data_IF_170041403183
#
_entry.id   IF_170041403183
#
_cell.length_a   1.000
_cell.length_b   1.000
_cell.length_c   1.000
_cell.angle_alpha   90.00
_cell.angle_beta   90.00
_cell.angle_gamma   90.00
#
_symmetry.space_group_name_H-M   'P 1'
#
loop_
_entity.id
_entity.type
_entity.pdbx_description
1 polymer ?
#
# COMPACT_ATOMS: atom_id res chain seq x y z
N UNK A 1 -10.72 -17.81 -25.75
CA UNK A 1 -9.68 -17.69 -24.61
C UNK A 1 -9.42 -18.67 -23.20
N UNK A 2 -8.24 -19.02 -23.60
CA UNK A 2 -8.27 -19.84 -22.00
C UNK A 2 -7.26 -19.91 -21.01
N UNK A 3 -7.31 -19.76 -20.55
CA UNK A 3 -6.07 -19.55 -19.68
C UNK A 3 -5.12 -20.44 -19.56
N UNK A 4 -4.15 -20.63 -19.95
CA UNK A 4 -3.00 -21.67 -20.11
C UNK A 4 -2.64 -22.07 -18.80
N UNK A 5 -1.60 -21.12 -18.37
CA UNK A 5 -1.16 -20.53 -16.85
C UNK A 5 -0.78 -19.43 -15.95
N UNK A 6 -0.98 -19.15 -14.77
CA UNK A 6 -0.74 -18.34 -14.04
C UNK A 6 0.86 -18.59 -13.15
N UNK A 7 1.80 -17.79 -13.53
CA UNK A 7 2.70 -17.56 -13.05
C UNK A 7 3.43 -16.59 -11.92
N UNK A 8 4.11 -16.52 -11.12
CA UNK A 8 4.64 -16.00 -9.77
C UNK A 8 5.77 -15.82 -10.16
N UNK A 9 6.30 -14.40 -10.65
CA UNK A 9 7.94 -13.90 -10.55
C UNK A 9 8.23 -12.93 -9.56
N UNK A 10 9.14 -14.15 -8.79
CA UNK A 10 9.98 -13.09 -7.14
C UNK A 10 11.17 -12.49 -7.75
N UNK A 11 10.96 -11.21 -7.38
CA UNK A 11 11.90 -10.01 -8.11
C UNK A 11 12.81 -9.36 -6.61
N UNK A 12 14.54 -9.15 -6.78
CA UNK A 12 14.85 -8.74 -5.16
C UNK A 12 15.28 -7.59 -5.88
N UNK A 13 15.46 -6.33 -5.05
CA UNK A 13 16.51 -5.13 -5.40
C UNK A 13 17.33 -5.06 -3.79
N UNK A 14 18.39 -5.43 -3.95
CA UNK A 14 19.77 -5.45 -2.50
C UNK A 14 19.61 -3.85 -2.53
N UNK A 15 19.94 -3.52 -1.12
CA UNK A 15 20.25 -2.11 -0.93
C UNK A 15 21.71 -2.37 -1.04
N UNK A 16 22.25 -1.47 -1.25
CA UNK A 16 23.82 -1.39 -1.60
C UNK A 16 24.43 -1.19 0.09
N UNK A 17 23.53 -1.04 1.05
CA UNK A 17 23.91 -0.94 2.54
C UNK A 17 23.01 -1.38 3.47
N UNK A 18 23.01 -2.30 4.00
CA UNK A 18 21.96 -2.72 4.96
C UNK A 18 21.45 -1.51 5.73
N UNK A 19 19.72 -1.23 6.00
CA UNK A 19 19.37 -0.01 6.17
C UNK A 19 18.83 -0.39 7.95
N UNK A 20 19.57 0.21 9.17
CA UNK A 20 19.01 -0.56 10.23
C UNK A 20 17.78 1.39 10.79
N UNK A 21 17.30 0.38 11.22
CA UNK A 21 15.79 1.28 11.92
C UNK A 21 15.27 0.91 12.79
N UNK A 22 15.17 1.84 13.55
CA UNK A 22 14.55 1.18 14.86
C UNK A 22 13.13 1.44 15.42
N UNK A 23 12.76 0.41 15.25
CA UNK A 23 11.29 0.53 15.88
C UNK A 23 10.39 -0.44 15.79
N UNK A 24 9.37 -1.01 16.16
CA UNK A 24 8.80 -2.35 17.10
C UNK A 24 9.46 -2.55 18.11
N UNK A 25 9.95 -1.39 19.02
CA UNK A 25 10.98 -1.96 20.33
C UNK A 25 12.07 -2.58 19.79
N UNK A 26 12.59 -2.68 18.77
CA UNK A 26 14.45 -3.29 17.97
C UNK A 26 14.43 -2.53 17.20
N UNK A 27 15.98 -3.45 16.77
CA UNK A 27 16.38 -2.63 15.15
C UNK A 27 15.59 -3.58 14.44
N UNK A 28 15.17 -3.19 13.07
CA UNK A 28 15.42 -3.90 11.93
C UNK A 28 16.34 -3.52 11.16
N UNK A 29 16.89 -4.42 10.91
CA UNK A 29 17.60 -4.59 9.63
C UNK A 29 17.07 -4.46 7.74
N UNK A 30 16.59 -4.16 7.41
CA UNK A 30 16.71 -4.48 5.85
C UNK A 30 17.67 -4.53 5.06
N UNK A 31 17.71 -5.46 4.24
CA UNK A 31 18.49 -6.03 2.79
C UNK A 31 18.45 -5.67 1.76
N UNK A 32 16.86 -5.71 1.33
CA UNK A 32 16.75 -5.48 0.31
C UNK A 32 14.91 -5.24 0.22
N UNK A 33 14.68 -4.99 -1.05
CA UNK A 33 13.46 -4.85 -1.69
C UNK A 33 12.60 -5.75 -2.35
N UNK A 34 11.78 -6.61 -2.44
CA UNK A 34 10.99 -7.48 -2.90
C UNK A 34 10.27 -7.14 -3.39
N UNK A 35 9.93 -7.40 -4.36
CA UNK A 35 8.69 -7.43 -5.34
C UNK A 35 8.39 -8.74 -6.19
N UNK A 36 7.00 -8.64 -6.61
CA UNK A 36 6.54 -10.09 -7.09
C UNK A 36 5.99 -9.19 -8.70
N UNK A 37 6.20 -10.09 -10.04
CA UNK A 37 5.70 -9.82 -11.05
C UNK A 37 4.19 -11.45 -11.46
N UNK A 38 3.30 -10.83 -11.17
CA UNK A 38 2.34 -12.08 -11.76
C UNK A 38 1.79 -11.83 -13.32
N UNK A 39 2.05 -13.35 -14.02
CA UNK A 39 1.74 -13.18 -15.12
C UNK A 39 0.72 -14.41 -15.85
N UNK A 40 -0.41 -13.97 -16.60
CA UNK A 40 -1.62 -14.78 -16.58
C UNK A 40 -1.26 -14.72 -18.44
N UNK A 41 -1.07 -16.28 -18.66
CA UNK A 41 -1.14 -17.04 -19.91
C UNK A 41 -1.87 -17.15 -20.79
N UNK A 42 -2.46 -16.86 -22.13
CA UNK A 42 -3.60 -17.24 -22.65
C UNK A 42 -3.25 -18.66 -23.87
N UNK A 43 -4.12 -19.42 -24.07
CA UNK A 43 -3.98 -20.34 -25.51
C UNK A 43 -3.80 -19.37 -26.76
N UNK A 44 -3.81 -18.24 -26.75
CA UNK A 44 -3.89 -16.98 -27.98
C UNK A 44 -2.55 -16.55 -27.45
N UNK A 45 -1.61 -16.63 -26.71
CA UNK A 45 -0.46 -15.83 -26.55
C UNK A 45 -0.41 -14.83 -26.02
N UNK A 46 -1.77 -14.42 -25.24
CA UNK A 46 -1.72 -12.80 -25.09
C UNK A 46 -1.61 -13.31 -22.73
N UNK A 47 -1.19 -12.04 -22.63
CA UNK A 47 -0.53 -12.38 -21.17
C UNK A 47 -0.94 -11.21 -20.50
N UNK A 48 -1.79 -11.26 -19.65
CA UNK A 48 -1.80 -10.12 -18.71
C UNK A 48 -1.05 -9.92 -17.45
N UNK A 49 -0.77 -8.99 -16.77
CA UNK A 49 -0.19 -8.88 -15.40
C UNK A 49 -0.68 -8.07 -14.35
N UNK A 50 -0.06 -8.42 -13.63
CA UNK A 50 -0.38 -7.81 -12.29
C UNK A 50 0.86 -7.81 -11.24
N UNK A 51 0.52 -6.84 -9.97
CA UNK A 51 1.55 -7.00 -9.09
C UNK A 51 1.22 -7.82 -7.65
N UNK A 52 2.41 -8.29 -7.33
CA UNK A 52 1.90 -9.12 -5.97
C UNK A 52 2.72 -8.83 -4.90
N UNK A 53 2.56 -9.54 -3.58
CA UNK A 53 3.02 -9.44 -2.70
C UNK A 53 4.84 -10.25 -2.85
N UNK A 54 5.88 -9.70 -2.77
CA UNK A 54 7.20 -10.04 -2.85
C UNK A 54 7.63 -10.86 -2.06
N UNK A 55 6.60 -12.25 -1.64
CA UNK A 55 7.31 -13.45 -0.33
C UNK A 55 6.89 -14.94 -1.24
N UNK A 56 7.67 -15.56 -1.02
CA UNK A 56 7.52 -17.11 -1.35
C UNK A 56 6.11 -17.63 -0.66
N UNK A 57 5.50 -17.18 0.27
CA UNK A 57 4.55 -17.04 0.92
C UNK A 57 3.54 -17.29 0.12
N UNK A 58 3.36 -16.38 -0.32
CA UNK A 58 2.30 -15.51 -1.63
C UNK A 58 2.49 -16.33 -2.77
N UNK A 59 3.51 -16.62 -3.38
CA UNK A 59 4.47 -16.86 -4.77
C UNK A 59 3.44 -18.60 -4.69
N UNK A 60 4.15 -19.41 -3.69
CA UNK A 60 3.44 -20.71 -3.31
C UNK A 60 1.94 -20.70 -3.43
N UNK A 61 1.42 -19.76 -2.45
CA UNK A 61 -0.45 -19.60 -2.81
C UNK A 61 -0.73 -19.70 -4.02
N UNK A 62 0.01 -18.97 -4.83
CA UNK A 62 -0.90 -18.78 -5.99
C UNK A 62 -0.30 -19.60 -6.66
N UNK A 63 0.72 -20.48 -6.86
CA UNK A 63 1.10 -21.89 -7.56
C UNK A 63 0.41 -22.89 -7.51
N UNK A 64 -0.18 -23.12 -5.95
CA UNK A 64 -0.68 -24.29 -5.39
C UNK A 64 -2.33 -24.13 -5.40
N UNK A 65 -2.84 -23.22 -4.99
CA UNK A 65 -3.85 -22.85 -5.05
C UNK A 65 -5.34 -22.33 -6.11
N UNK A 66 -4.49 -21.16 -6.30
CA UNK A 66 -4.94 -20.15 -7.88
C UNK A 66 -4.67 -20.85 -8.94
N UNK A 67 -3.30 -21.20 -9.05
CA UNK A 67 -3.31 -21.49 -10.58
C UNK A 67 -4.09 -22.72 -11.24
N UNK A 68 -4.10 -23.89 -10.36
CA UNK A 68 -4.66 -25.09 -10.98
C UNK A 68 -6.13 -24.98 -10.90
N UNK A 69 -6.89 -23.82 -10.08
CA UNK A 69 -8.22 -23.41 -10.69
C UNK A 69 -8.44 -22.67 -11.99
N UNK A 70 -7.88 -21.65 -12.06
CA UNK A 70 -7.84 -20.93 -12.92
C UNK A 70 -7.30 -21.61 -14.56
N UNK A 71 -6.40 -22.27 -14.39
CA UNK A 71 -5.83 -23.41 -16.04
C UNK A 71 -6.83 -23.94 -16.28
N UNK A 72 -6.51 -23.91 -17.80
CA UNK A 72 -7.89 -24.42 -18.53
C UNK A 72 -9.30 -23.86 -18.56
N UNK A 73 -9.56 -22.69 -17.92
CA UNK A 73 -10.85 -21.50 -17.45
C UNK A 73 -10.99 -21.09 -19.12
N UNK A 74 -11.95 -20.77 -19.45
CA UNK A 74 -12.07 -19.06 -20.42
C UNK A 74 -12.40 -18.30 -19.09
N UNK A 75 -11.90 -17.27 -19.69
CA UNK A 75 -11.54 -15.94 -19.39
C UNK A 75 -12.87 -15.03 -20.21
N UNK A 76 -14.00 -15.08 -19.82
CA UNK A 76 -15.02 -14.13 -20.36
C UNK A 76 -15.13 -13.10 -19.31
N UNK A 77 -14.97 -13.27 -18.03
CA UNK A 77 -16.07 -12.25 -17.32
C UNK A 77 -15.02 -12.58 -16.03
N UNK A 78 -13.61 -11.81 -15.22
CA UNK A 78 -13.32 -11.96 -13.96
C UNK A 78 -14.23 -12.26 -12.65
N UNK A 79 -15.27 -11.38 -12.95
CA UNK A 79 -16.12 -11.26 -11.68
C UNK A 79 -16.69 -12.86 -11.53
N UNK A 80 -17.13 -13.20 -12.90
CA UNK A 80 -17.69 -14.53 -12.38
C UNK A 80 -16.79 -15.67 -12.15
N UNK A 81 -15.42 -15.71 -12.53
CA UNK A 81 -14.34 -16.49 -11.92
C UNK A 81 -14.34 -16.01 -10.14
N UNK A 82 -14.43 -15.08 -10.02
CA UNK A 82 -14.52 -15.02 -8.68
C UNK A 82 -15.01 -15.45 -7.99
N UNK A 83 -16.38 -15.20 -8.08
CA UNK A 83 -17.91 -16.26 -8.13
C UNK A 83 -17.45 -17.17 -7.54
N UNK A 84 -17.01 -18.16 -8.72
CA UNK A 84 -16.68 -19.42 -8.79
C UNK A 84 -15.18 -19.92 -7.84
N UNK A 85 -13.91 -18.96 -8.08
CA UNK A 85 -12.84 -19.43 -6.95
C UNK A 85 -13.28 -19.61 -5.79
N UNK A 86 -13.98 -17.96 -4.81
CA UNK A 86 -14.85 -18.38 -3.32
C UNK A 86 -15.48 -19.35 -3.04
N UNK A 87 -16.37 -19.49 -3.67
CA UNK A 87 -17.14 -21.13 -3.00
C UNK A 87 -15.97 -21.54 -3.34
N UNK A 88 -15.26 -22.03 -4.07
CA UNK A 88 -14.44 -23.47 -3.99
C UNK A 88 -12.92 -23.05 -3.40
N UNK A 89 -11.67 -23.09 -4.20
CA UNK A 89 -10.52 -22.89 -3.02
C UNK A 89 -10.42 -21.35 -2.53
N UNK A 90 -11.08 -20.30 -2.73
CA UNK A 90 -10.91 -19.33 -2.25
C UNK A 90 -11.92 -18.78 -0.36
N UNK A 91 -12.58 -20.29 0.04
CA UNK A 91 -13.04 -20.22 1.58
C UNK A 91 -11.86 -20.33 2.35
N UNK A 92 -10.71 -20.33 1.76
CA UNK A 92 -8.92 -20.18 2.53
C UNK A 92 -9.04 -18.43 2.20
N UNK A 93 -8.74 -18.43 3.59
CA UNK A 93 -8.79 -16.58 3.79
C UNK A 93 -7.55 -16.48 2.95
N UNK A 94 -6.38 -17.11 3.35
CA UNK A 94 -5.13 -16.40 2.26
C UNK A 94 -5.42 -16.16 0.68
N UNK A 95 -5.91 -17.77 0.40
CA UNK A 95 -6.31 -17.82 -0.96
C UNK A 95 -7.24 -16.66 -1.40
N UNK A 96 -8.57 -16.07 -0.68
CA UNK A 96 -8.74 -15.12 -1.06
C UNK A 96 -8.49 -13.90 -1.21
N UNK A 97 -7.14 -13.49 -0.03
CA UNK A 97 -6.34 -12.40 -0.50
C UNK A 97 -6.16 -12.42 -1.59
N UNK A 98 -4.76 -13.44 -1.97
CA UNK A 98 -4.34 -13.43 -2.69
C UNK A 98 -4.95 -13.37 -4.27
N UNK A 99 -5.72 -13.93 -4.50
CA UNK A 99 -6.88 -13.74 -5.36
C UNK A 99 -6.84 -12.34 -5.93
N UNK A 100 -7.21 -11.34 -5.01
CA UNK A 100 -6.97 -9.96 -5.74
C UNK A 100 -6.34 -9.62 -6.48
N UNK A 101 -4.85 -9.72 -6.50
CA UNK A 101 -3.79 -9.66 -7.05
C UNK A 101 -3.51 -10.17 -8.09
N UNK A 102 -4.08 -11.42 -8.47
CA UNK A 102 -4.35 -12.32 -10.02
C UNK A 102 -5.35 -11.73 -10.53
N UNK A 103 -6.68 -11.28 -9.89
CA UNK A 103 -7.47 -11.19 -10.45
C UNK A 103 -7.27 -9.79 -11.64
N UNK A 104 -6.52 -8.36 -10.73
CA UNK A 104 -5.74 -7.79 -11.80
C UNK A 104 -5.19 -8.12 -13.16
N UNK A 105 -4.38 -9.20 -13.17
CA UNK A 105 -3.85 -9.68 -13.80
C UNK A 105 -4.96 -10.11 -15.33
N UNK A 106 -6.32 -10.42 -14.41
CA UNK A 106 -7.15 -11.46 -15.36
C UNK A 106 -7.94 -9.85 -15.92
N UNK A 107 -8.68 -9.25 -15.30
CA UNK A 107 -8.87 -7.83 -16.10
C UNK A 107 -7.90 -7.00 -16.93
N UNK A 108 -6.27 -6.81 -16.59
CA UNK A 108 -5.45 -6.56 -17.75
C UNK A 108 -5.56 -7.43 -18.92
N UNK A 109 -5.54 -8.58 -18.90
CA UNK A 109 -5.72 -9.83 -19.78
C UNK A 109 -7.22 -9.47 -21.23
N UNK A 110 -7.97 -9.37 -20.13
CA UNK A 110 -9.58 -9.12 -20.93
C UNK A 110 -9.61 -8.09 -21.41
N UNK A 111 -8.73 -6.70 -21.05
CA UNK A 111 -8.93 -5.26 -21.36
C UNK A 111 -8.37 -5.35 -22.64
N UNK A 112 -6.76 -6.33 -22.69
CA UNK A 112 -5.92 -6.47 -23.93
C UNK A 112 -6.80 -7.10 -25.06
N UNK A 113 -7.64 -7.85 -24.46
CA UNK A 113 -8.29 -8.57 -25.66
C UNK A 113 -9.55 -8.30 -26.07
N UNK A 114 -10.11 -7.39 -25.70
CA UNK A 114 -11.26 -6.06 -25.65
C UNK A 114 -10.54 -5.00 -26.10
N UNK A 115 -9.53 -4.34 -26.12
CA UNK A 115 -8.77 -3.55 -26.84
C UNK A 115 -9.27 -2.27 -26.43
N UNK A 116 -9.80 -2.31 -24.72
CA UNK A 116 -10.40 -1.45 -23.83
C UNK A 116 -9.15 -1.47 -22.70
N UNK A 117 -9.32 -0.31 -22.05
CA UNK A 117 -8.41 -0.06 -20.93
C UNK A 117 -9.15 -0.84 -19.46
N UNK A 118 -8.39 -0.96 -18.58
CA UNK A 118 -9.01 -1.52 -17.48
C UNK A 118 -10.29 -1.28 -16.85
N UNK A 119 -10.29 0.30 -16.41
CA UNK A 119 -11.40 1.36 -15.96
C UNK A 119 -12.72 1.17 -16.48
N UNK A 120 -12.67 1.09 -18.18
CA UNK A 120 -13.87 0.26 -19.08
C UNK A 120 -14.60 -0.84 -18.43
N UNK A 121 -13.79 -1.52 -17.95
CA UNK A 121 -14.21 -2.76 -17.59
C UNK A 121 -14.96 -2.87 -16.48
N UNK A 122 -14.26 -2.19 -15.51
CA UNK A 122 -14.61 -2.12 -13.97
C UNK A 122 -15.33 -0.91 -13.08
N UNK A 123 -16.50 0.10 -14.27
CA UNK A 123 -17.00 1.27 -13.84
C UNK A 123 -17.26 1.79 -15.50
N UNK A 124 -16.09 2.58 -15.88
CA UNK A 124 -15.96 3.43 -16.55
C UNK A 124 -15.37 4.77 -15.84
N UNK A 125 -14.85 5.46 -17.08
CA UNK A 125 -13.82 6.56 -16.80
C UNK A 125 -14.70 7.47 -16.65
N UNK A 126 -14.52 8.58 -14.85
CA UNK A 126 -15.47 9.23 -14.83
C UNK A 126 -14.18 11.16 -14.89
N UNK A 127 -13.25 10.43 -14.66
CA UNK A 127 -11.74 11.57 -14.91
C UNK A 127 -10.65 10.92 -15.26
N UNK A 128 -9.86 11.75 -16.07
CA UNK A 128 -8.61 11.04 -16.69
C UNK A 128 -7.43 11.10 -15.81
N UNK A 129 -7.92 11.85 -14.80
CA UNK A 129 -6.22 11.74 -13.73
C UNK A 129 -6.52 11.45 -12.43
N UNK A 130 -5.80 11.02 -11.65
CA UNK A 130 -6.26 10.63 -10.14
C UNK A 130 -5.01 12.03 -8.86
N UNK A 131 -5.12 12.48 -8.16
CA UNK A 131 -4.32 13.26 -7.18
C UNK A 131 -2.99 12.07 -6.40
N UNK A 132 -1.90 12.22 -6.49
CA UNK A 132 -0.95 11.73 -5.72
C UNK A 132 -0.40 12.26 -4.96
N UNK A 133 -0.19 11.62 -3.72
CA UNK A 133 0.85 11.88 -2.70
C UNK A 133 2.24 11.16 -2.62
N UNK A 134 3.26 12.37 -2.61
CA UNK A 134 4.68 11.56 -2.64
C UNK A 134 4.96 10.91 -1.49
N UNK A 135 4.95 9.40 -1.08
CA UNK A 135 5.25 8.97 0.02
C UNK A 135 6.65 8.34 0.04
N UNK A 136 7.67 8.95 1.44
CA UNK A 136 9.06 8.40 1.81
C UNK A 136 9.24 8.76 2.84
N UNK A 137 10.59 8.69 3.66
CA UNK A 137 10.80 9.58 4.60
C UNK A 137 10.33 8.53 5.74
N UNK A 138 11.45 7.99 6.73
CA UNK A 138 11.03 6.93 7.97
C UNK A 138 12.35 7.55 8.87
N UNK A 139 12.35 8.13 9.91
CA UNK A 139 12.61 8.03 11.14
C UNK A 139 14.17 8.97 10.87
N UNK A 140 13.98 9.99 10.14
CA UNK A 140 14.99 10.85 9.85
C UNK A 140 14.75 12.52 10.54
N UNK A 141 16.01 13.21 10.78
CA UNK A 141 16.07 14.34 11.61
C UNK A 141 14.82 15.57 10.61
N UNK A 142 14.33 15.95 11.39
CA UNK A 142 13.75 17.16 11.02
C UNK A 142 13.44 17.74 9.64
N UNK A 143 14.93 18.08 9.65
CA UNK A 143 15.64 19.19 8.37
C UNK A 143 15.81 18.06 7.32
N UNK A 144 16.10 16.99 7.29
CA UNK A 144 16.30 15.87 6.50
C UNK A 144 14.87 15.29 5.62
N UNK A 145 13.88 15.41 6.50
CA UNK A 145 12.50 15.47 6.31
C UNK A 145 11.73 16.75 5.55
N UNK A 146 12.53 18.09 5.92
CA UNK A 146 12.24 19.35 5.31
C UNK A 146 13.04 19.47 3.62
N UNK A 147 14.11 18.50 3.72
CA UNK A 147 15.00 18.45 2.51
C UNK A 147 14.11 17.40 1.40
N UNK A 148 13.76 16.33 1.83
CA UNK A 148 13.17 15.59 1.30
C UNK A 148 11.63 16.07 0.59
N UNK A 149 10.51 16.68 1.34
CA UNK A 149 10.22 17.42 1.01
C UNK A 149 10.27 18.55 -0.14
N UNK A 150 11.34 19.19 -0.09
CA UNK A 150 11.58 20.69 -1.24
C UNK A 150 11.97 19.57 -2.30
N UNK A 151 12.40 18.14 -2.35
CA UNK A 151 13.03 17.49 -3.61
C UNK A 151 11.56 16.88 -3.81
N UNK A 152 10.46 16.50 -3.45
CA UNK A 152 9.17 15.70 -3.83
C UNK A 152 8.51 16.77 -4.42
N UNK A 153 8.81 17.97 -4.14
CA UNK A 153 7.59 19.22 -4.53
C UNK A 153 8.97 19.80 -5.95
N UNK A 154 9.76 19.77 -6.03
CA UNK A 154 10.78 19.73 -7.26
C UNK A 154 10.41 18.85 -8.24
N UNK A 155 9.72 17.27 -8.15
CA UNK A 155 9.20 16.37 -8.87
C UNK A 155 7.97 16.80 -9.62
N UNK A 156 7.31 18.01 -9.31
CA UNK A 156 6.04 18.58 -9.58
C UNK A 156 5.06 17.36 -8.65
N UNK A 157 5.24 17.51 -7.35
CA UNK A 157 4.49 16.55 -6.34
C UNK A 157 3.71 18.25 -5.75
N UNK A 158 2.62 18.11 -5.17
CA UNK A 158 1.74 19.00 -4.40
C UNK A 158 1.57 18.48 -3.17
N UNK A 159 1.98 16.69 -2.71
CA UNK A 159 1.55 16.51 -1.70
C UNK A 159 2.74 15.69 -1.06
N UNK A 160 3.08 15.58 0.31
CA UNK A 160 3.94 14.65 1.10
C UNK A 160 3.20 13.91 2.04
N UNK A 161 2.97 12.49 2.01
CA UNK A 161 3.43 11.89 3.25
C UNK A 161 4.62 11.35 3.78
N UNK A 162 4.94 11.63 5.19
CA UNK A 162 6.11 11.39 5.91
C UNK A 162 5.70 10.49 6.85
N UNK A 163 6.79 9.42 7.43
CA UNK A 163 6.51 8.88 8.51
C UNK A 163 6.96 9.09 9.85
N UNK A 164 6.24 9.52 10.62
CA UNK A 164 7.08 10.14 11.95
C UNK A 164 7.27 9.02 13.07
N UNK A 165 7.07 9.50 14.41
CA UNK A 165 6.95 8.65 15.26
C UNK A 165 8.25 8.56 15.90
N UNK A 166 8.99 9.65 15.92
CA UNK A 166 10.50 10.03 16.62
C UNK A 166 10.09 10.91 17.82
N UNK A 167 9.54 10.96 18.21
CA UNK A 167 9.03 11.72 19.60
C UNK A 167 8.21 13.32 19.16
N UNK A 168 7.02 13.30 20.22
CA UNK A 168 6.00 14.29 19.89
C UNK A 168 6.49 15.53 19.44
N UNK A 169 7.83 16.61 20.27
CA UNK A 169 8.44 17.55 20.04
C UNK A 169 9.17 17.27 18.70
N UNK A 170 9.85 16.14 18.33
CA UNK A 170 10.14 16.09 17.03
C UNK A 170 9.48 16.36 15.60
N UNK A 171 8.48 15.25 15.77
CA UNK A 171 7.52 15.32 15.07
C UNK A 171 6.67 17.06 14.30
N UNK A 172 6.01 17.73 15.30
CA UNK A 172 6.10 19.17 15.88
C UNK A 172 7.31 19.50 14.63
N UNK A 173 8.39 19.55 15.03
CA UNK A 173 8.90 20.39 14.78
C UNK A 173 9.69 20.23 13.51
N UNK A 174 9.15 18.62 12.97
CA UNK A 174 9.53 18.26 11.45
C UNK A 174 8.69 18.88 10.67
N UNK A 175 7.11 18.68 11.05
CA UNK A 175 5.71 19.33 10.40
C UNK A 175 5.78 20.83 10.29
N UNK A 176 6.62 21.42 11.08
CA UNK A 176 6.93 22.88 11.39
C UNK A 176 7.99 23.44 10.22
N UNK A 177 9.67 22.78 10.18
CA UNK A 177 10.07 22.57 9.07
C UNK A 177 9.68 21.81 7.58
N UNK A 178 9.51 21.05 7.31
CA UNK A 178 8.50 20.99 6.49
C UNK A 178 7.81 22.05 5.47
N UNK A 179 6.96 22.70 6.44
CA UNK A 179 5.68 23.46 6.20
C UNK A 179 6.53 25.27 5.68
N UNK A 180 7.80 25.15 6.35
CA UNK A 180 8.33 26.03 6.08
C UNK A 180 9.08 25.90 4.79
N UNK A 181 9.16 24.77 4.46
CA UNK A 181 10.29 24.36 3.58
C UNK A 181 9.01 24.61 1.91
N UNK A 182 8.17 24.08 2.02
CA UNK A 182 7.07 23.84 0.97
C UNK A 182 5.52 24.87 0.78
N UNK A 183 5.85 25.59 1.63
CA UNK A 183 4.69 26.47 2.06
C UNK A 183 3.41 26.01 2.49
N UNK A 184 2.00 27.13 2.33
CA UNK A 184 1.04 26.58 2.93
C UNK A 184 -0.22 25.80 2.18
N UNK A 185 0.24 25.82 0.86
CA UNK A 185 -0.92 25.37 -0.05
C UNK A 185 -0.55 24.16 -0.33
N UNK A 186 0.82 23.51 0.18
CA UNK A 186 1.70 22.15 0.07
C UNK A 186 0.75 20.97 1.08
N UNK A 187 -0.16 19.91 0.81
CA UNK A 187 -0.56 18.60 1.66
C UNK A 187 0.47 17.89 2.06
N UNK A 188 0.00 18.52 3.44
CA UNK A 188 1.25 17.12 4.49
C UNK A 188 0.19 16.33 5.08
N UNK A 189 0.46 15.09 4.93
CA UNK A 189 -0.09 13.42 5.47
C UNK A 189 0.96 12.99 6.21
N UNK A 190 0.58 12.67 7.85
CA UNK A 190 1.59 12.27 8.99
C UNK A 190 1.34 10.91 8.92
N UNK A 191 1.65 10.09 8.74
CA UNK A 191 1.99 8.61 8.95
C UNK A 191 2.65 8.34 10.41
N UNK A 192 1.84 8.18 11.26
CA UNK A 192 1.95 8.38 12.63
C UNK A 192 3.41 7.12 13.31
N UNK A 193 2.92 5.89 12.78
CA UNK A 193 3.29 5.03 13.08
C UNK A 193 3.70 4.99 14.82
N UNK A 194 2.86 5.58 15.80
CA UNK A 194 3.07 5.37 17.09
C UNK A 194 2.66 4.57 17.85
N UNK A 195 1.72 3.75 17.37
CA UNK A 195 1.36 2.08 18.00
C UNK A 195 2.31 1.30 17.55
N UNK A 196 3.22 1.63 17.00
CA UNK A 196 4.48 0.67 16.18
C UNK A 196 5.59 0.64 17.24
N UNK A 197 6.23 1.78 18.18
CA UNK A 197 6.58 2.10 19.12
C UNK A 197 6.70 1.48 20.45
N UNK A 198 7.31 0.59 20.59
CA UNK A 198 7.62 0.04 21.31
C UNK A 198 7.65 0.52 23.15
N UNK A 199 7.26 0.14 24.22
CA UNK A 199 7.62 -0.24 25.62
C UNK A 199 6.88 1.31 25.81
N UNK A 200 8.01 2.22 26.81
CA UNK A 200 8.14 3.94 26.99
C UNK A 200 8.22 4.34 25.44
N UNK A 201 8.33 3.92 24.48
CA UNK A 201 8.24 4.87 23.17
C UNK A 201 7.39 4.84 22.43
N UNK A 202 6.21 4.19 22.69
CA UNK A 202 4.90 4.10 22.42
C UNK A 202 3.92 5.63 22.57
N UNK A 203 3.27 6.15 21.51
CA UNK A 203 2.41 7.41 22.43
C UNK A 203 1.51 6.92 22.96
N UNK A 204 0.77 7.10 24.01
CA UNK A 204 -0.35 6.93 24.77
C UNK A 204 -1.42 8.11 24.17
N UNK A 205 -2.87 7.37 24.53
CA UNK A 205 -3.31 8.42 23.51
C UNK A 205 -3.40 9.63 24.01
N UNK A 206 -3.41 10.26 25.31
CA UNK A 206 -3.11 12.00 25.74
C UNK A 206 -1.83 12.47 24.70
N UNK A 207 -1.30 11.31 24.72
CA UNK A 207 -0.18 12.41 24.07
C UNK A 207 -0.36 12.46 22.22
N UNK A 208 -1.18 11.21 21.73
CA UNK A 208 -1.76 11.75 20.00
C UNK A 208 -2.83 12.39 20.32
N UNK A 209 -3.43 12.91 21.36
CA UNK A 209 -4.74 14.16 21.26
C UNK A 209 -4.07 15.00 21.28
N UNK A 210 -2.65 15.77 22.41
CA UNK A 210 -2.00 16.82 21.96
C UNK A 210 -1.36 16.70 20.65
N UNK A 211 -0.64 15.84 20.17
CA UNK A 211 0.09 15.81 19.07
C UNK A 211 -1.01 16.17 17.93
N UNK A 212 -2.42 15.82 17.57
CA UNK A 212 -3.48 15.64 16.84
C UNK A 212 -4.19 17.69 16.78
N UNK A 213 -3.89 18.15 18.17
CA UNK A 213 -3.98 19.26 18.61
C UNK A 213 -3.34 20.28 17.64
N UNK A 214 -1.94 20.07 18.41
CA UNK A 214 -1.08 20.55 17.24
C UNK A 214 -1.32 20.76 16.07
N UNK A 215 -0.72 19.64 15.28
CA UNK A 215 -1.34 19.35 13.93
C UNK A 215 -1.87 20.41 13.23
N UNK A 216 -3.31 20.67 13.88
CA UNK A 216 -4.03 21.58 13.59
C UNK A 216 -3.81 22.77 13.04
N UNK A 217 -2.46 23.28 13.66
CA UNK A 217 -1.51 24.33 13.53
C UNK A 217 -1.45 24.53 12.03
N UNK A 218 -0.87 23.54 11.49
CA UNK A 218 -0.21 22.88 10.23
C UNK A 218 -1.31 22.59 9.64
N UNK A 219 -2.43 22.71 9.58
CA UNK A 219 -3.68 22.53 8.50
C UNK A 219 -2.88 21.00 7.16
N UNK A 220 -2.59 19.53 8.18
CA UNK A 220 -2.15 18.55 7.79
C UNK A 220 -3.49 17.88 7.25
N UNK A 221 -3.37 17.04 6.32
CA UNK A 221 -4.45 16.65 5.17
C UNK A 221 -5.54 15.63 6.20
N UNK A 222 -4.01 14.54 7.30
CA UNK A 222 -4.77 13.50 8.14
C UNK A 222 -3.72 12.80 8.87
N UNK A 223 -3.82 12.90 9.79
CA UNK A 223 -3.19 12.33 10.99
C UNK A 223 -3.17 10.84 10.23
N UNK A 224 -2.23 9.44 9.98
CA UNK A 224 -2.74 8.17 9.38
C UNK A 224 -2.23 6.98 11.10
N UNK A 225 -3.21 6.44 10.93
CA UNK A 225 -2.75 4.91 11.84
C UNK A 225 -2.04 5.65 13.24
N UNK A 226 -2.40 6.58 13.87
CA UNK A 226 -1.54 7.16 15.40
C UNK A 226 -1.99 5.73 16.41
N UNK A 227 -3.11 4.85 16.30
CA UNK A 227 -3.73 3.97 17.27
C UNK A 227 -3.65 2.59 16.73
N UNK A 228 -3.97 1.52 17.20
CA UNK A 228 -3.95 0.12 16.61
C UNK A 228 -5.03 0.07 15.82
N UNK A 229 -4.59 -0.30 14.46
CA UNK A 229 -6.02 -0.43 13.65
C UNK A 229 -7.08 -1.00 13.97
N UNK A 230 -7.33 -2.25 14.83
CA UNK A 230 -7.90 -2.87 15.26
C UNK A 230 -9.36 -2.50 16.04
N UNK A 231 -8.08 -0.74 17.22
CA UNK A 231 -9.03 -0.62 17.90
C UNK A 231 -9.97 0.83 17.24
N UNK A 232 -11.28 0.60 16.54
CA UNK A 232 -11.98 1.38 15.87
C UNK A 232 -12.60 2.13 16.41
N UNK A 233 -12.99 2.09 17.90
CA UNK A 233 -13.70 2.62 19.21
C UNK A 233 -12.12 3.91 19.30
N UNK A 234 -11.28 3.78 19.52
CA UNK A 234 -10.41 4.73 20.14
C UNK A 234 -10.13 5.36 19.20
N UNK A 235 -10.25 5.77 17.61
CA UNK A 235 -10.12 5.79 16.33
C UNK A 235 -11.46 6.94 16.43
N UNK A 236 -12.92 6.18 16.32
CA UNK A 236 -13.82 7.15 17.13
C UNK A 236 -13.93 8.28 17.75
N UNK A 237 -12.87 8.09 18.75
CA UNK A 237 -13.28 9.19 19.67
C UNK A 237 -12.12 10.24 20.06
N UNK A 238 -10.72 9.75 19.02
CA UNK A 238 -9.80 10.29 18.41
C UNK A 238 -10.34 11.38 17.35
N UNK A 239 -11.40 10.72 16.52
CA UNK A 239 -11.98 11.93 15.69
C UNK A 239 -12.88 12.77 16.25
N UNK A 240 -13.26 12.57 17.39
CA UNK A 240 -14.75 13.25 17.92
C UNK A 240 -14.28 14.67 18.05
N UNK A 241 -13.06 14.46 19.02
CA UNK A 241 -11.87 15.67 19.07
C UNK A 241 -12.00 16.74 17.95
N UNK A 242 -12.19 16.59 16.65
CA UNK A 242 -12.13 17.33 15.50
C UNK A 242 -10.64 17.71 15.42
N UNK A 243 -9.88 17.90 15.51
CA UNK A 243 -8.37 18.50 15.25
C UNK A 243 -8.16 18.49 13.90
N UNK A 244 -7.61 17.20 13.56
CA UNK A 244 -7.43 16.97 12.48
C UNK A 244 -8.13 16.02 11.52
N UNK A 245 -7.98 15.57 10.19
CA UNK A 245 -8.60 14.64 9.36
C UNK A 245 -8.01 13.11 10.07
N UNK A 246 -8.76 11.97 10.22
CA UNK A 246 -8.25 11.10 10.58
C UNK A 246 -8.12 9.81 9.52
N UNK A 247 -6.83 9.09 8.72
CA UNK A 247 -6.89 7.95 8.31
C UNK A 247 -6.80 6.66 8.86
N UNK A 248 -7.29 5.77 8.31
CA UNK A 248 -6.55 3.93 8.84
C UNK A 248 -7.13 3.31 7.60
N UNK A 249 -6.53 1.95 7.54
CA UNK A 249 -7.24 0.75 7.07
C UNK A 249 -6.14 -0.10 6.09
N UNK A 250 -5.16 0.62 6.02
CA UNK A 250 -4.14 -0.48 5.25
C UNK A 250 -3.81 -1.96 5.72
N UNK A 251 -4.24 -2.11 7.24
CA UNK A 251 -4.12 -2.79 7.80
C UNK A 251 -5.44 -3.77 8.27
N UNK A 252 -6.30 -3.09 7.67
CA UNK A 252 -7.85 -4.17 7.76
C UNK A 252 -7.65 -5.55 7.11
N UNK A 253 -7.33 -6.66 8.12
CA UNK A 253 -7.89 -7.65 7.44
C UNK A 253 -8.58 -8.48 6.55
N UNK A 254 -9.89 -7.64 6.23
CA UNK A 254 -10.96 -8.56 4.79
C UNK A 254 -12.12 -7.38 5.52
N UNK A 255 -12.95 -7.56 4.17
CA UNK A 255 -14.09 -6.50 3.84
C UNK A 255 -15.14 -5.93 5.06
N UNK A 256 -15.16 -7.36 6.33
CA UNK A 256 -15.74 -7.01 7.21
C UNK A 256 -15.54 -6.26 7.92
N UNK A 257 -13.98 -6.07 8.43
CA UNK A 257 -13.51 -5.28 9.34
C UNK A 257 -13.38 -3.59 8.44
N UNK A 258 -13.45 -3.75 7.19
CA UNK A 258 -13.60 -2.25 6.21
C UNK A 258 -15.07 -1.90 6.36
N UNK A 259 -15.99 -2.54 6.21
CA UNK A 259 -17.41 -2.16 6.58
C UNK A 259 -17.64 -1.54 7.93
N UNK A 260 -16.83 -2.57 8.38
CA UNK A 260 -16.70 -2.18 10.32
C UNK A 260 -16.44 -0.38 10.58
N UNK A 261 -14.94 0.00 10.31
CA UNK A 261 -14.19 1.01 10.22
C UNK A 261 -15.42 2.03 9.55
N UNK A 262 -15.69 2.15 8.67
CA UNK A 262 -16.58 2.74 7.55
C UNK A 262 -18.00 3.39 8.26
N UNK A 263 -18.82 2.04 9.05
CA UNK A 263 -19.93 2.41 9.56
C UNK A 263 -19.70 2.64 11.11
N UNK A 264 -18.66 2.54 11.62
CA UNK A 264 -18.35 3.32 12.62
C UNK A 264 -18.43 4.53 13.04
N UNK A 265 -18.29 5.04 12.08
CA UNK A 265 -17.39 6.51 11.60
C UNK A 265 -16.13 6.92 11.73
N UNK A 266 -15.04 6.18 12.77
CA UNK A 266 -14.19 5.99 13.19
C UNK A 266 -12.99 6.79 12.02
N UNK A 267 -13.10 6.87 11.01
CA UNK A 267 -11.88 7.90 10.09
C UNK A 267 -12.35 8.64 9.73
N UNK A 268 -11.74 10.08 8.51
CA UNK A 268 -12.62 10.70 7.67
C UNK A 268 -11.95 10.14 6.57
N UNK A 269 -10.89 9.77 6.53
CA UNK A 269 -10.11 8.67 5.09
C UNK A 269 -9.79 7.12 5.80
N UNK A 270 -10.86 6.47 4.44
CA UNK A 270 -10.47 4.84 4.85
C UNK A 270 -9.21 4.99 3.31
N UNK A 271 -8.26 3.36 4.17
CA UNK A 271 -6.91 3.18 2.92
C UNK A 271 -7.32 2.12 3.21
N UNK A 272 -6.78 1.56 1.52
CA UNK A 272 -7.21 0.20 0.72
C UNK A 272 -5.55 0.00 0.37
N UNK A 273 -4.70 -0.84 -0.09
CA UNK A 273 -4.16 -1.35 -1.14
C UNK A 273 -4.92 -2.68 -1.81
N UNK A 274 -5.24 -2.53 -2.98
CA UNK A 274 -5.76 -3.49 -3.73
C UNK A 274 -5.42 -4.80 -3.80
N UNK A 275 -4.08 -4.79 -3.63
CA UNK A 275 -3.54 -5.85 -4.27
C UNK A 275 -3.15 -6.58 -2.93
N UNK A 276 -3.07 -6.44 -1.88
CA UNK A 276 -3.09 -6.96 -0.60
C UNK A 276 -4.34 -7.05 0.17
N UNK A 277 -5.53 -6.52 -0.46
CA UNK A 277 -6.78 -6.49 0.01
C UNK A 277 -7.85 -6.57 -0.61
N UNK A 278 -7.98 -7.84 -1.62
CA UNK A 278 -9.20 -8.01 -2.09
C UNK A 278 -9.60 -8.06 -3.44
N UNK A 279 -8.59 -6.96 -4.16
CA UNK A 279 -8.83 -6.91 -5.65
C UNK A 279 -9.85 -5.66 -5.87
N UNK A 280 -10.02 -5.47 -7.12
CA UNK A 280 -10.89 -4.09 -7.82
C UNK A 280 -12.46 -4.53 -7.08
N UNK A 281 -12.96 -5.74 -6.80
CA UNK A 281 -14.60 -5.80 -6.16
C UNK A 281 -14.70 -5.61 -5.26
N UNK A 282 -13.98 -5.74 -4.08
CA UNK A 282 -13.93 -5.40 -2.94
C UNK A 282 -13.52 -3.78 -2.79
N UNK A 283 -12.79 -3.41 -3.63
CA UNK A 283 -12.48 -1.89 -3.60
C UNK A 283 -13.94 -1.57 -4.17
N UNK A 284 -14.48 -1.54 -5.06
CA UNK A 284 -15.66 -1.04 -5.40
C UNK A 284 -16.58 -1.30 -4.45
N UNK A 285 -17.07 -2.02 -4.17
CA UNK A 285 -17.97 -1.95 -2.65
C UNK A 285 -17.64 -1.00 -1.69
N UNK A 286 -16.75 -1.18 -1.30
CA UNK A 286 -16.33 -0.33 -0.23
C UNK A 286 -16.36 1.47 -0.35
N UNK A 287 -15.91 1.40 -2.02
CA UNK A 287 -16.11 2.84 -2.31
C UNK A 287 -17.76 3.04 -2.46
N UNK A 288 -18.43 2.38 -2.70
CA UNK A 288 -20.43 2.74 -2.61
C UNK A 288 -20.54 2.90 -1.00
N UNK A 289 -19.87 2.06 -0.25
CA UNK A 289 -20.27 2.25 1.34
C UNK A 289 -19.53 3.90 1.52
N UNK A 290 -18.04 4.02 1.29
CA UNK A 290 -17.10 5.10 1.66
C UNK A 290 -18.36 6.49 1.18
N UNK A 291 -18.84 6.44 0.06
CA UNK A 291 -19.59 7.90 -0.78
C UNK A 291 -21.16 8.06 -0.16
N UNK A 292 -21.94 6.58 0.42
CA UNK A 292 -22.88 6.89 1.22
C UNK A 292 -22.67 7.48 2.64
N UNK A 293 -21.04 7.29 3.13
CA UNK A 293 -21.34 7.26 4.47
C UNK A 293 -20.28 8.92 4.44
N UNK A 294 -20.61 9.42 3.57
CA UNK A 294 -19.95 10.82 3.25
C UNK A 294 -18.46 11.01 3.48
N UNK A 295 -17.58 9.64 3.62
CA UNK A 295 -16.14 9.24 3.92
C UNK A 295 -15.38 9.38 2.68
N UNK A 296 -13.99 9.91 2.38
CA UNK A 296 -13.07 9.78 1.78
C UNK A 296 -12.29 8.39 1.42
N UNK A 297 -11.77 8.20 -0.02
CA UNK A 297 -10.81 7.52 0.12
C UNK A 297 -9.68 7.90 -0.34
N UNK A 298 -8.26 7.10 0.10
CA UNK A 298 -6.80 7.25 -0.36
C UNK A 298 -6.37 5.65 -0.39
N UNK A 299 -5.56 5.88 -1.95
CA UNK A 299 -5.06 4.15 -1.87
C UNK A 299 -3.90 4.45 -1.07
N UNK A 300 -3.46 3.26 -0.39
CA UNK A 300 -2.41 2.82 -0.04
C UNK A 300 -1.57 1.74 -1.37
N UNK A 301 -0.12 2.40 -1.35
CA UNK A 301 0.55 1.59 -2.44
C UNK A 301 1.99 1.98 -2.07
N UNK A 302 2.59 0.48 -1.58
CA UNK A 302 4.00 0.52 -1.39
C UNK A 302 4.89 -0.45 -2.19
N UNK A 303 4.22 -0.88 -3.35
CA UNK A 303 4.70 -1.70 -4.12
C UNK A 303 5.38 -0.97 -5.18
N UNK A 304 5.28 -1.77 -6.45
CA UNK A 304 5.77 -1.02 -8.02
C UNK A 304 4.74 -0.18 -8.49
N UNK A 305 5.54 0.62 -9.60
CA UNK A 305 4.77 1.47 -10.04
C UNK A 305 3.53 0.28 -11.42
N UNK A 306 3.67 -0.76 -11.46
CA UNK A 306 2.39 -1.89 -11.66
C UNK A 306 0.87 -1.65 -10.59
N UNK A 307 1.29 -1.69 -9.44
CA UNK A 307 0.18 -1.55 -8.69
C UNK A 307 -0.23 -0.05 -8.28
N UNK A 308 0.34 1.08 -8.46
CA UNK A 308 -0.13 2.42 -9.08
C UNK A 308 -0.75 2.66 -9.90
N UNK A 309 -0.52 1.83 -11.22
CA UNK A 309 -0.80 2.14 -12.22
C UNK A 309 -2.80 0.81 -12.20
N UNK A 310 -2.44 0.06 -11.36
CA UNK A 310 -3.47 -1.00 -11.12
C UNK A 310 -4.52 -0.30 -10.37
N UNK A 311 -4.27 0.67 -9.14
CA UNK A 311 -4.99 1.24 -8.32
C UNK A 311 -5.45 2.37 -9.16
N UNK A 312 -4.82 3.46 -9.98
CA UNK A 312 -5.26 4.73 -10.92
C UNK A 312 -6.34 3.99 -11.44
N UNK A 313 -6.14 3.15 -12.37
CA UNK A 313 -7.33 2.80 -13.30
C UNK A 313 -8.39 2.28 -12.30
N UNK A 314 -8.74 1.72 -11.41
CA UNK A 314 -9.87 1.95 -10.36
C UNK A 314 -10.22 2.97 -9.82
N UNK A 315 -9.57 4.06 -9.40
CA UNK A 315 -9.77 4.88 -9.03
C UNK A 315 -10.42 6.51 -9.57
N UNK A 316 -10.02 6.40 -11.31
CA UNK A 316 -10.56 7.20 -12.30
C UNK A 316 -11.73 6.90 -12.47
N UNK A 317 -12.64 5.56 -12.04
CA UNK A 317 -13.63 4.91 -12.20
C UNK A 317 -14.56 6.01 -11.45
N UNK A 318 -14.39 6.76 -10.43
CA UNK A 318 -15.04 7.52 -8.94
C UNK A 318 -15.11 8.68 -8.92
N UNK A 319 -15.74 9.59 -8.47
CA UNK A 319 -15.65 10.80 -8.68
C UNK A 319 -14.28 11.45 -7.61
N UNK A 320 -13.50 12.34 -7.24
CA UNK A 320 -12.42 12.70 -6.83
C UNK A 320 -13.40 13.11 -5.39
N UNK A 321 -14.40 13.37 -5.48
CA UNK A 321 -14.97 13.46 -4.06
C UNK A 321 -15.46 11.99 -2.99
N UNK A 322 -14.88 10.93 -3.41
CA UNK A 322 -15.09 9.60 -2.96
C UNK A 322 -13.74 9.13 -3.01
N UNK A 323 -13.27 8.65 -3.98
CA UNK A 323 -11.41 8.61 -4.52
C UNK A 323 -10.44 9.68 -4.37
N UNK A 324 -9.86 10.03 -3.85
CA UNK A 324 -9.34 11.49 -3.49
C UNK A 324 -7.74 11.34 -4.35
N UNK A 325 -7.07 10.24 -3.14
CA UNK A 325 -5.83 10.60 -3.23
C UNK A 325 -5.30 9.05 -4.00
N UNK A 326 -4.15 8.69 -4.62
CA UNK A 326 -3.33 7.82 -5.00
C UNK A 326 -1.63 7.74 -3.86
N UNK A 327 -1.29 6.78 -3.46
CA UNK A 327 0.09 6.69 -2.40
C UNK A 327 1.12 6.84 -3.97
N UNK A 328 1.95 7.50 -3.78
CA UNK A 328 2.88 7.25 -5.17
C UNK A 328 4.61 7.06 -4.39
N UNK A 329 5.12 6.28 -3.82
CA UNK A 329 6.39 5.56 -3.40
C UNK A 329 7.31 6.35 -4.33
N UNK A 330 8.13 7.47 -3.65
CA UNK A 330 9.16 8.43 -4.24
C UNK A 330 10.45 7.42 -4.76
N UNK A 331 10.01 6.53 -5.64
CA UNK A 331 10.81 5.43 -6.02
C UNK A 331 12.53 5.86 -6.29
N UNK A 332 12.25 6.74 -6.93
CA UNK A 332 14.02 7.81 -7.32
C UNK A 332 14.50 9.06 -6.83
N UNK A 333 13.41 9.19 -5.66
CA UNK A 333 14.06 10.09 -4.92
C UNK A 333 15.53 9.79 -4.09
N UNK A 334 16.41 10.17 -4.06
CA UNK A 334 17.26 10.14 -3.09
C UNK A 334 17.05 10.18 -1.46
N UNK A 335 16.55 8.87 -1.26
CA UNK A 335 15.86 9.15 -0.17
C UNK A 335 17.23 9.09 0.92
N UNK A 336 17.52 10.16 2.50
CA UNK A 336 18.08 9.84 2.90
C UNK A 336 17.61 8.75 4.20
N UNK A 337 16.28 7.89 3.77
CA UNK A 337 15.97 6.43 4.85
C UNK A 337 16.78 5.22 4.33
N UNK A 338 17.49 5.73 3.21
CA UNK A 338 18.50 4.22 2.95
C UNK A 338 16.71 3.51 2.38
N UNK A 339 15.87 2.93 1.88
CA UNK A 339 15.42 2.11 1.18
C UNK A 339 15.27 2.93 -0.59
N UNK A 340 15.40 3.91 -0.47
CA UNK A 340 15.49 4.06 -1.75
C UNK A 340 16.78 5.16 -2.97
N UNK A 341 17.17 5.02 -3.51
CA UNK A 341 16.13 4.45 -5.04
C UNK A 341 15.87 3.30 -4.69
N UNK A 342 15.16 2.94 -5.27
CA UNK A 342 14.26 1.77 -5.57
C UNK A 342 13.76 1.08 -7.55
N UNK A 343 14.72 1.07 -7.64
CA UNK A 343 14.97 1.38 -9.27
C UNK A 343 13.82 0.04 -9.84
N UNK A 344 13.57 -1.20 -9.25
CA UNK A 344 12.96 -2.01 -9.67
C UNK A 344 11.46 -1.51 -9.84
N UNK A 345 11.21 -1.41 -9.47
CA UNK A 345 9.62 -0.14 -8.47
C UNK A 345 9.15 0.29 -9.96
N UNK A 346 9.97 1.02 -10.41
CA UNK A 346 9.76 2.11 -11.73
C UNK A 346 10.14 1.34 -13.02
N UNK A 347 10.88 0.45 -13.35
CA UNK A 347 11.53 0.04 -14.07
C UNK A 347 10.26 -1.40 -14.97
N UNK A 348 9.59 -2.08 -14.36
CA UNK A 348 8.44 -2.82 -13.96
C UNK A 348 8.05 -2.69 -15.29
N UNK A 349 7.64 -1.23 -15.79
CA UNK A 349 7.07 -0.26 -16.62
C UNK A 349 7.88 0.04 -17.79
N UNK A 350 7.83 -0.05 -19.03
CA UNK A 350 8.70 0.16 -20.23
C UNK A 350 8.74 1.45 -20.25
N UNK A 351 7.23 2.15 -19.96
CA UNK A 351 6.84 3.93 -20.33
C UNK A 351 6.99 4.46 -18.86
N UNK A 352 7.79 5.34 -18.33
CA UNK A 352 7.64 5.95 -16.76
C UNK A 352 6.15 5.99 -16.69
N UNK A 353 5.16 6.22 -15.56
CA UNK A 353 4.00 6.63 -15.47
C UNK A 353 4.56 8.21 -15.22
N UNK A 354 3.00 8.84 -16.12
CA UNK A 354 3.07 10.21 -16.40
C UNK A 354 2.28 10.94 -15.54
N UNK A 355 3.23 12.40 -15.15
CA UNK A 355 2.85 13.00 -13.39
C UNK A 355 2.81 14.76 -13.71
N UNK A 356 2.11 14.99 -14.09
CA UNK A 356 1.80 16.16 -14.00
C UNK A 356 0.91 17.36 -13.14
N UNK A 357 2.18 18.26 -12.54
CA UNK A 357 1.19 18.83 -11.08
C UNK A 357 0.67 18.41 -9.74
N UNK A 358 1.80 16.31 -9.64
CA UNK A 358 0.94 16.11 -8.43
C UNK A 358 -0.30 15.07 -9.23
N UNK A 359 -0.66 15.19 -10.27
CA UNK A 359 -1.79 14.00 -10.84
C UNK A 359 -1.08 13.32 -11.44
N UNK A 360 -1.17 11.80 -11.42
CA UNK A 360 -1.24 11.01 -12.40
C UNK A 360 -1.97 11.26 -13.62
N UNK A 361 -1.71 10.98 -15.18
CA UNK A 361 -2.28 11.18 -16.21
C UNK A 361 -2.63 9.80 -16.04
N UNK A 362 -3.58 8.85 -16.00
CA UNK A 362 -4.14 7.79 -15.96
C UNK A 362 -4.16 6.84 -17.66
N UNK A 363 -3.22 6.08 -18.28
CA UNK A 363 -3.63 5.89 -19.71
C UNK A 363 -4.17 4.98 -20.30
N UNK A 364 -4.92 5.40 -21.32
CA UNK A 364 -5.87 4.79 -22.27
C UNK A 364 -5.89 3.65 -22.78
N UNK A 365 -4.13 3.52 -22.93
CA UNK A 365 -4.11 2.07 -23.64
C UNK A 365 -4.91 0.34 -23.27
N UNK A 366 -4.98 -0.26 -23.76
CA UNK A 366 -5.68 -1.82 -23.69
C UNK A 366 -5.28 -2.02 -22.09
N UNK A 367 -5.73 -2.84 -21.49
CA UNK A 367 -5.64 -3.35 -20.13
C UNK A 367 -4.94 -2.05 -19.31
N UNK A 368 -4.31 -2.77 -18.38
CA UNK A 368 -3.48 -1.41 -17.97
C UNK A 368 -3.06 0.11 -18.55
N UNK A 369 -2.98 -0.10 -19.52
CA UNK A 369 -2.36 0.59 -20.66
C UNK A 369 -1.10 0.86 -20.67
N UNK A 370 0.06 0.36 -20.01
CA UNK A 370 1.47 0.54 -20.42
C UNK A 370 1.83 -1.03 -20.28
N UNK A 371 2.69 -1.11 -21.23
CA UNK A 371 3.78 -2.76 -21.48
C UNK A 371 4.68 -2.39 -19.97
N UNK A 372 4.46 -4.05 -19.78
CA UNK A 372 5.43 -4.31 -18.59
C UNK A 372 6.92 -4.92 -19.54
N UNK A 373 7.91 -4.29 -18.82
CA UNK A 373 9.11 -4.41 -19.61
C UNK A 373 9.74 -5.74 -18.58
N UNK A 374 9.50 -7.39 -19.11
CA UNK A 374 9.34 -8.63 -19.11
C UNK A 374 11.30 -8.66 -18.51
N UNK A 375 12.14 -7.81 -19.18
CA UNK A 375 13.33 -8.23 -18.92
C UNK A 375 13.92 -7.80 -16.88
N UNK A 376 12.92 -7.10 -16.50
CA UNK A 376 13.51 -7.30 -15.48
C UNK A 376 13.33 -8.30 -14.46
N UNK A 377 12.68 -9.62 -14.93
CA UNK A 377 12.99 -10.82 -14.42
C UNK A 377 14.57 -11.03 -14.72
N UNK A 378 14.97 -10.78 -15.52
CA UNK A 378 16.58 -11.42 -15.57
C UNK A 378 17.83 -10.17 -14.99
N UNK A 379 17.08 -8.93 -14.76
CA UNK A 379 17.61 -7.72 -13.44
C UNK A 379 18.06 -7.93 -12.65
N UNK A 380 17.13 -8.45 -12.00
CA UNK A 380 16.18 -8.56 -10.40
C UNK A 380 15.97 -9.67 -9.97
N UNK A 381 16.68 -10.43 -10.18
CA UNK A 381 16.46 -12.31 -9.85
C UNK A 381 16.68 -12.15 -8.83
N UNK A 382 15.37 -13.13 -8.62
CA UNK A 382 15.25 -13.35 -6.74
C UNK A 382 16.13 -13.81 -5.86
N UNK A 383 16.46 -12.95 -4.60
CA UNK A 383 17.33 -13.13 -3.80
C UNK A 383 16.60 -14.42 -2.98
N UNK A 384 17.02 -15.31 -2.24
CA UNK A 384 16.51 -16.14 -1.45
C UNK A 384 17.04 -16.15 -0.12
N UNK A 385 15.86 -15.53 0.83
CA UNK A 385 15.89 -15.56 2.30
C UNK A 385 15.21 -14.27 3.16
N UNK A 386 15.04 -13.86 4.12
CA UNK A 386 14.18 -12.55 4.41
C UNK A 386 14.46 -11.32 3.82
N UNK A 387 14.10 -10.28 3.59
CA UNK A 387 13.97 -9.14 3.15
C UNK A 387 14.80 -8.28 4.03
N UNK A 388 14.66 -8.68 5.63
CA UNK A 388 14.82 -7.89 6.84
C UNK A 388 14.81 -8.86 8.18
N UNK A 389 15.70 -8.31 8.91
CA UNK A 389 15.84 -9.13 9.87
C UNK A 389 15.36 -7.97 11.65
N UNK A 390 14.84 -8.89 12.33
CA UNK A 390 14.30 -7.67 13.59
C UNK A 390 15.15 -8.46 14.76
N UNK A 391 16.11 -7.76 15.74
CA UNK A 391 16.63 -8.28 16.62
C UNK A 391 15.39 -6.85 17.75
N UNK A 392 15.08 -8.08 18.76
CA UNK A 392 14.70 -7.27 20.19
C UNK A 392 15.63 -7.08 20.88
N UNK A 393 15.57 -5.90 21.53
CA UNK A 393 16.55 -5.38 22.46
C UNK A 393 15.90 -5.38 24.04
N UNK A 394 14.52 -5.63 23.63
CA UNK A 394 14.03 -5.67 25.12
C UNK A 394 13.42 -6.92 25.70
N UNK A 395 12.66 -7.41 26.44
CA UNK A 395 11.95 -8.69 26.55
C UNK A 395 10.77 -7.94 27.13
N UNK A 396 10.12 -6.80 27.28
CA UNK A 396 9.05 -6.05 27.36
C UNK A 396 8.05 -6.25 26.20
N UNK A 397 6.91 -6.35 26.49
CA UNK A 397 6.05 -6.59 25.77
C UNK A 397 6.20 -6.11 24.10
N UNK A 398 6.65 -6.64 23.43
CA UNK A 398 6.58 -5.97 22.05
C UNK A 398 5.68 -6.62 21.46
N UNK A 399 4.53 -5.26 20.80
CA UNK A 399 3.74 -5.25 19.39
C UNK A 399 4.60 -5.66 18.79
N UNK A 400 5.36 -6.43 18.30
CA UNK A 400 6.17 -6.80 16.78
C UNK A 400 4.82 -7.01 15.75
N UNK A 401 4.95 -6.18 14.46
CA UNK A 401 4.24 -6.27 13.24
C UNK A 401 5.58 -6.84 12.62
N UNK A 402 5.03 -7.71 11.67
CA UNK A 402 5.80 -8.66 11.26
C UNK A 402 5.20 -7.86 9.22
N UNK A 403 5.64 -7.58 8.53
CA UNK A 403 5.94 -6.93 7.24
C UNK A 403 4.73 -7.81 6.58
N UNK A 404 4.38 -8.63 7.28
CA UNK A 404 2.85 -9.43 6.41
C UNK A 404 2.26 -8.67 6.66
N UNK A 405 1.12 -7.65 5.99
CA UNK A 405 0.25 -7.08 5.74
C UNK A 405 -1.21 -7.65 6.00
N UNK A 406 -0.77 -9.23 5.28
CA UNK A 406 -1.97 -9.98 5.99
C UNK A 406 -2.48 -10.70 7.22
N UNK A 407 -1.96 -10.20 8.46
CA UNK A 407 -2.27 -10.46 9.41
C UNK A 407 -2.75 -9.74 10.73
N UNK A 408 -3.47 -9.60 11.53
CA UNK A 408 -4.01 -8.80 12.37
C UNK A 408 -3.02 -8.44 13.05
N UNK A 409 -3.31 -7.28 13.78
CA UNK A 409 -1.70 -6.93 14.29
C UNK A 409 -1.62 -7.78 15.87
N UNK A 410 -2.71 -8.07 16.32
CA UNK A 410 -2.68 -8.92 17.59
C UNK A 410 -1.98 -10.48 16.98
N UNK A 411 -2.35 -11.01 15.76
CA UNK A 411 -1.60 -12.18 15.49
C UNK A 411 -0.40 -11.68 15.55
N UNK A 412 0.47 -10.79 14.84
CA UNK A 412 1.58 -10.51 14.57
C UNK A 412 2.82 -10.38 15.48
N UNK A 413 1.55 -9.59 16.55
CA UNK A 413 2.04 -10.06 18.37
C UNK A 413 2.59 -11.16 18.87
N UNK A 414 1.66 -12.24 18.60
CA UNK A 414 1.39 -13.55 19.06
C UNK A 414 2.84 -14.24 18.54
N UNK A 415 2.65 -14.49 17.19
CA UNK A 415 3.96 -15.21 16.46
C UNK A 415 5.35 -14.63 17.33
N UNK A 416 5.42 -13.13 17.11
CA UNK A 416 7.07 -12.59 17.45
C UNK A 416 7.33 -13.22 19.18
N UNK A 417 6.08 -13.33 19.72
CA UNK A 417 6.76 -14.32 21.09
C UNK A 417 7.26 -15.78 20.98
N UNK A 418 6.59 -16.53 20.03
CA UNK A 418 6.74 -17.58 19.57
C UNK A 418 8.51 -17.59 18.96
N UNK A 419 8.62 -16.68 18.57
CA UNK A 419 10.32 -16.69 17.59
C UNK A 419 11.60 -16.33 18.57
N UNK A 420 11.01 -16.36 20.02
CA UNK A 420 12.06 -16.04 21.20
C UNK A 420 12.56 -17.81 21.22
N UNK A 421 13.70 -17.82 20.32
CA UNK A 421 14.49 -18.89 21.26
C UNK A 421 14.86 -18.59 22.89
N UNK A 422 14.63 -19.82 23.83
CA UNK A 422 15.05 -20.27 24.85
C UNK A 422 16.70 -19.56 24.70
N UNK A 423 17.17 -18.90 25.57
CA UNK A 423 18.81 -17.87 25.68
C UNK A 423 19.32 -19.33 26.36
N UNK A 424 20.58 -20.19 25.63
CA UNK A 424 20.96 -21.02 26.75
C UNK A 424 21.55 -20.81 27.98
#
# INVERSE_FOLDING_TARGET
MKILRVESHLLSYPLAEPLKLYYYGGERTILKRDAMLIRVVTDTGLVGYAPGEGSEKAKNGIESGIAPFLQGRALADPDALRVHFMEGPGRDAELARLYGAVEIALYDLLGKARGVPVSELIGGRVRDHIRLYGSAGMYMSPEKYAEEARAIAALGFRAYKLRSGIGPEQDLETIRLIREAVGPDFDLMVDAHTWWRMGDRNYVAATIDRLAESLAEYNVAWLEEPLPPDDHEAYRRLKELDHVPIASGEHEPDEEHYLDLIRSGAVDYVQMDIVCQGGYPTARRLFAEIGRGGLRFAFHSWGTALEVLAAAQLGICWPESVVEWLEYPCYSTPSTAGMYPFPLAAEVLKTPLEIDHGYLMVPRGPGLGIDVDETVLKRYPWIPGPWSFFQIDSPREVRSVTSDHSQPWHEQVSQSRDQREPNP
#
